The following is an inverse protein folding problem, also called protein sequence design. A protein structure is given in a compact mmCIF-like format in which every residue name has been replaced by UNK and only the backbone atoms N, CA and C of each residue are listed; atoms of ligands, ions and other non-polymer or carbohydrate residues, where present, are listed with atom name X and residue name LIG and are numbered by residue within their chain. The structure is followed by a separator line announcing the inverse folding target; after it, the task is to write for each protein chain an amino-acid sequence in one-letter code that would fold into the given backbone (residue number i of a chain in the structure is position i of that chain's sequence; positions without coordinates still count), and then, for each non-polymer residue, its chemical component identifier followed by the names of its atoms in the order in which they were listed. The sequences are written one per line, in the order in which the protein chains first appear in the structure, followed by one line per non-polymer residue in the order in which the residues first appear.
data_IF_271209212297
#
_entry.id   IF_271209212297
#
_cell.length_a   1.000
_cell.length_b   1.000
_cell.length_c   1.000
_cell.angle_alpha   90.00
_cell.angle_beta   90.00
_cell.angle_gamma   90.00
#
_symmetry.space_group_name_H-M   'P 1'
#
loop_
_entity.id
_entity.type
_entity.pdbx_description
1 polymer ?
#
# COMPACT_ATOMS: atom_id res chain seq x y z
N UNK A 1 -3.38 14.99 -4.84
CA UNK A 1 -3.28 13.32 -5.00
C UNK A 1 -1.77 13.01 -4.12
N UNK A 2 -0.75 13.22 -4.31
CA UNK A 2 0.26 12.82 -3.40
C UNK A 2 0.00 12.80 -1.52
N UNK A 3 -0.39 14.70 -1.63
CA UNK A 3 -0.72 14.34 0.08
C UNK A 3 -1.70 13.31 0.51
N UNK A 4 -2.63 13.01 -0.29
CA UNK A 4 -3.68 12.14 -0.16
C UNK A 4 -2.91 10.82 0.21
N UNK A 5 -1.95 10.17 -1.07
CA UNK A 5 -1.14 8.94 -0.32
C UNK A 5 -0.33 8.70 0.45
N UNK A 6 0.22 10.21 1.32
CA UNK A 6 1.27 10.27 1.96
C UNK A 6 0.27 10.26 3.58
N UNK A 7 -1.18 10.94 3.70
CA UNK A 7 -1.90 11.00 4.61
C UNK A 7 -2.12 9.38 4.96
N UNK A 8 -2.90 8.73 3.76
CA UNK A 8 -2.96 7.35 4.23
C UNK A 8 -2.17 6.40 4.58
N UNK A 9 -0.79 6.34 3.72
CA UNK A 9 0.26 5.72 4.17
C UNK A 9 0.97 6.14 5.77
N UNK A 10 0.38 7.31 6.27
CA UNK A 10 1.01 7.99 7.84
C UNK A 10 -0.28 6.91 8.43
N UNK A 11 -1.45 7.22 8.27
CA UNK A 11 -2.89 6.46 8.78
C UNK A 11 -2.55 5.16 9.47
N UNK A 12 -2.02 4.02 8.09
CA UNK A 12 -1.43 3.06 7.91
C UNK A 12 -0.05 2.80 9.01
N UNK A 13 0.47 3.48 8.89
CA UNK A 13 2.01 2.63 10.11
C UNK A 13 1.29 3.70 10.93
N UNK A 14 0.54 4.67 11.11
CA UNK A 14 0.25 4.91 13.12
C UNK A 14 -0.67 3.79 13.47
N UNK A 15 -1.53 2.99 12.28
CA UNK A 15 -2.34 2.25 13.28
C UNK A 15 -1.47 0.58 13.41
N UNK A 16 -0.08 0.54 12.67
CA UNK A 16 1.09 -0.69 13.03
C UNK A 16 1.60 -0.37 14.14
N UNK A 17 1.72 0.98 14.15
CA UNK A 17 2.58 1.24 15.79
C UNK A 17 1.51 1.17 16.73
N UNK A 18 0.38 1.97 16.59
CA UNK A 18 -0.42 1.54 18.00
C UNK A 18 -0.82 0.29 17.90
N UNK A 19 -1.24 -0.59 16.98
CA UNK A 19 -0.77 -2.23 17.54
C UNK A 19 -0.18 -2.58 18.25
N UNK A 20 1.23 -1.96 17.69
CA UNK A 20 2.49 -2.91 18.56
C UNK A 20 2.60 -2.06 20.07
N UNK A 21 1.72 -0.87 20.28
CA UNK A 21 2.04 -0.39 21.48
C UNK A 21 0.88 -0.82 22.63
N UNK A 22 -0.01 -1.74 21.74
CA UNK A 22 -0.80 -2.31 23.02
C UNK A 22 -1.38 -3.82 22.21
N UNK A 23 -1.03 -4.28 22.51
CA UNK A 23 -0.60 -5.96 21.70
C UNK A 23 -2.16 -6.36 22.52
N UNK A 24 -2.19 -6.00 23.76
CA UNK A 24 -3.65 -6.63 24.58
C UNK A 24 -5.15 -6.44 23.77
N UNK A 25 -4.75 -5.41 23.14
CA UNK A 25 -6.14 -4.80 22.85
C UNK A 25 -6.33 -3.54 22.65
N UNK A 26 -7.49 -2.71 22.30
CA UNK A 26 -7.67 -1.31 22.71
C UNK A 26 -7.99 -1.03 23.84
N UNK A 27 -7.40 0.22 24.27
CA UNK A 27 -7.77 0.64 25.61
C UNK A 27 -9.55 0.63 26.41
N UNK A 28 -9.25 -0.52 27.14
CA UNK A 28 -10.70 -0.56 28.32
C UNK A 28 -11.20 0.79 28.36
N UNK A 29 -12.68 1.06 28.05
CA UNK A 29 -13.71 2.30 28.97
C UNK A 29 -13.72 1.63 30.12
N UNK A 30 -12.92 3.04 31.03
CA UNK A 30 -13.35 3.20 32.03
C UNK A 30 -14.26 3.95 32.71
N UNK A 31 -14.98 3.27 34.15
CA UNK A 31 -15.80 4.35 34.37
C UNK A 31 -15.03 4.90 35.80
N UNK A 32 -15.26 5.37 36.54
CA UNK A 32 -15.04 6.16 37.44
C UNK A 32 -15.79 5.53 38.70
N UNK A 33 -14.79 5.19 39.63
CA UNK A 33 -15.49 4.31 41.19
C UNK A 33 -16.94 4.47 41.52
N UNK A 34 -17.18 6.00 41.50
CA UNK A 34 -18.83 6.39 41.19
C UNK A 34 -19.82 6.24 40.63
N UNK A 35 -19.27 5.48 39.61
CA UNK A 35 -20.06 5.31 38.47
C UNK A 35 -20.79 6.32 37.37
N UNK A 36 -20.20 7.68 37.53
CA UNK A 36 -21.10 8.79 37.46
C UNK A 36 -20.08 9.55 36.37
N UNK A 37 -18.98 9.11 36.17
CA UNK A 37 -18.28 9.74 34.78
C UNK A 37 -17.14 8.75 34.16
N UNK A 38 -17.34 8.56 32.70
CA UNK A 38 -16.92 7.58 31.76
C UNK A 38 -15.30 8.40 31.60
N UNK A 39 -14.61 7.60 31.93
CA UNK A 39 -13.17 7.98 31.68
C UNK A 39 -12.28 7.05 30.73
N UNK A 40 -12.08 7.91 29.40
CA UNK A 40 -11.74 7.04 28.55
C UNK A 40 -10.29 6.94 27.86
N UNK A 41 -9.53 6.51 29.13
CA UNK A 41 -8.18 5.95 28.53
C UNK A 41 -8.18 5.85 27.01
N UNK A 42 -7.91 6.62 26.02
CA UNK A 42 -7.70 6.76 25.10
C UNK A 42 -8.87 7.14 24.20
N UNK A 43 -9.54 8.08 24.56
CA UNK A 43 -10.71 8.82 24.02
C UNK A 43 -10.64 9.13 22.26
N UNK A 44 -9.26 9.33 22.03
CA UNK A 44 -8.61 9.70 21.15
C UNK A 44 -8.73 8.27 19.92
N UNK A 45 -8.48 6.71 20.93
CA UNK A 45 -8.80 5.78 19.85
C UNK A 45 -10.20 5.49 19.87
N UNK A 46 -11.23 5.96 20.94
CA UNK A 46 -12.66 5.61 20.85
C UNK A 46 -14.25 6.76 19.21
N UNK A 47 -12.96 7.58 19.49
CA UNK A 47 -13.40 8.67 18.96
C UNK A 47 -13.16 8.26 17.13
N UNK A 48 -12.48 7.75 16.80
CA UNK A 48 -11.74 7.45 15.50
C UNK A 48 -12.89 6.71 14.39
N UNK A 49 -13.03 6.80 13.20
CA UNK A 49 -14.15 6.27 12.41
C UNK A 49 -14.22 4.69 12.47
N UNK A 50 -15.33 4.06 12.62
CA UNK A 50 -15.70 2.35 12.44
C UNK A 50 -14.75 2.02 11.70
N UNK A 51 -14.36 2.54 10.48
CA UNK A 51 -13.99 1.37 9.02
C UNK A 51 -12.21 1.31 9.68
N UNK A 52 -11.68 2.66 10.94
CA UNK A 52 -10.64 2.14 11.74
C UNK A 52 -10.66 0.92 12.58
N UNK A 53 -11.84 1.18 13.38
CA UNK A 53 -11.61 -0.18 14.22
C UNK A 53 -11.74 -1.26 13.74
N UNK A 54 -12.26 -1.50 12.42
CA UNK A 54 -12.61 -2.78 11.79
C UNK A 54 -11.48 -3.23 11.11
N UNK A 55 -10.51 -2.09 10.80
CA UNK A 55 -9.18 -2.40 10.12
C UNK A 55 -8.31 -2.96 10.97
N UNK A 56 -8.27 -2.20 12.04
CA UNK A 56 -7.22 -2.38 13.66
C UNK A 56 -7.71 -4.05 13.48
N UNK A 57 -8.91 -4.58 13.81
CA UNK A 57 -9.26 -6.05 14.28
C UNK A 57 -8.34 -6.73 13.21
N UNK A 58 -8.55 -6.57 11.97
CA UNK A 58 -8.14 -7.01 11.03
C UNK A 58 -6.45 -7.42 11.11
N UNK A 59 -6.18 -6.41 11.32
CA UNK A 59 -4.63 -5.63 11.05
C UNK A 59 -3.86 -6.35 12.08
N UNK A 60 -4.51 -6.90 13.50
CA UNK A 60 -3.61 -7.68 14.47
C UNK A 60 -3.93 -8.65 14.57
N UNK A 61 -4.87 -9.69 13.31
CA UNK A 61 -5.18 -11.10 13.25
C UNK A 61 -4.04 -11.71 12.12
N UNK A 62 -3.08 -10.71 11.32
CA UNK A 62 -2.28 -10.95 10.58
C UNK A 62 -0.85 -10.75 11.11
N UNK A 63 -0.49 -12.36 10.26
CA UNK A 63 0.71 -13.33 10.58
C UNK A 63 1.75 -11.81 11.09
N UNK A 64 2.40 -11.40 10.09
CA UNK A 64 3.86 -10.28 10.03
C UNK A 64 2.78 -9.03 9.65
N UNK A 65 2.30 -8.51 10.50
CA UNK A 65 1.53 -6.93 10.51
C UNK A 65 2.14 -6.45 10.63
N UNK A 66 3.29 -6.33 11.68
CA UNK A 66 4.54 -5.50 12.29
C UNK A 66 5.70 -4.94 10.95
N UNK A 67 5.57 -5.74 9.76
CA UNK A 67 6.26 -5.31 8.82
C UNK A 67 5.50 -4.94 7.24
N UNK A 68 4.24 -4.68 7.27
CA UNK A 68 3.11 -3.95 6.38
C UNK A 68 2.96 -2.46 6.55
N UNK A 69 3.73 -1.60 7.51
CA UNK A 69 4.33 -0.61 7.58
C UNK A 69 5.46 -0.26 6.34
N UNK A 70 6.33 -0.89 6.72
CA UNK A 70 7.33 -0.82 5.52
C UNK A 70 7.45 -1.44 4.02
N UNK A 71 6.30 -2.69 4.37
CA UNK A 71 5.89 -3.02 2.56
C UNK A 71 5.22 -1.89 1.96
N UNK A 72 4.27 -1.16 2.86
CA UNK A 72 3.12 -0.02 1.98
C UNK A 72 3.99 1.12 1.79
N UNK A 73 5.35 1.39 2.73
CA UNK A 73 6.49 2.41 2.20
C UNK A 73 6.94 2.00 0.98
N UNK A 74 7.51 0.93 0.79
CA UNK A 74 8.11 0.30 -0.43
C UNK A 74 7.12 0.39 -1.66
N UNK A 75 6.14 -0.26 -1.30
CA UNK A 75 4.78 -0.45 -2.26
C UNK A 75 5.10 1.05 -2.99
N UNK A 76 4.67 1.85 -1.93
CA UNK A 76 4.16 2.95 -2.92
C UNK A 76 5.36 3.80 -3.65
N UNK A 77 6.22 3.83 -2.32
CA UNK A 77 7.37 5.00 -3.34
C UNK A 77 8.70 4.10 -4.13
N UNK A 78 8.78 3.07 -4.08
CA UNK A 78 9.90 2.13 -4.83
C UNK A 78 8.88 1.11 -6.11
N UNK A 79 7.78 0.97 -6.01
CA UNK A 79 7.30 -0.03 -6.67
C UNK A 79 6.14 0.62 -7.79
N UNK A 80 6.10 2.21 -7.15
CA UNK A 80 5.26 3.12 -7.56
C UNK A 80 3.53 2.97 -7.40
N UNK A 81 3.19 1.91 -6.54
CA UNK A 81 2.22 1.73 -5.97
C UNK A 81 1.13 0.48 -7.27
N UNK A 82 1.93 0.23 -8.02
CA UNK A 82 1.64 -1.04 -9.02
C UNK A 82 2.21 -1.80 -9.09
N UNK A 83 1.51 -3.79 -8.91
CA UNK A 83 2.37 -4.55 -9.87
C UNK A 83 1.50 -4.76 -11.20
N UNK A 84 2.50 -6.00 -11.86
CA UNK A 84 2.61 -6.11 -13.55
C UNK A 84 1.50 -7.80 -12.73
N UNK A 85 0.14 -7.57 -13.02
CA UNK A 85 -0.38 -9.39 -13.33
C UNK A 85 0.19 -10.31 -13.81
N UNK A 86 0.84 -10.19 -15.14
CA UNK A 86 1.77 -11.55 -16.35
C UNK A 86 2.81 -11.47 -15.18
N UNK A 87 3.26 -11.11 -14.56
CA UNK A 87 4.23 -11.43 -13.37
C UNK A 87 4.27 -11.40 -11.80
N UNK A 88 3.01 -11.58 -11.60
CA UNK A 88 3.00 -11.10 -10.54
C UNK A 88 3.32 -12.05 -9.45
N UNK A 89 3.74 -13.37 -9.51
CA UNK A 89 4.70 -14.13 -9.00
C UNK A 89 6.28 -13.42 -8.71
N UNK A 90 6.71 -13.23 -9.85
CA UNK A 90 8.31 -12.85 -9.65
C UNK A 90 8.50 -11.43 -9.13
N UNK A 91 7.40 -10.62 -9.43
CA UNK A 91 6.98 -9.03 -8.09
C UNK A 91 6.74 -9.65 -7.12
N UNK A 92 5.90 -10.04 -6.50
CA UNK A 92 5.79 -10.87 -5.45
C UNK A 92 6.81 -11.15 -4.56
N UNK A 93 8.09 -12.41 -5.21
CA UNK A 93 9.01 -12.77 -4.73
C UNK A 93 9.96 -11.76 -4.23
N UNK A 94 10.21 -9.94 -5.26
CA UNK A 94 11.06 -9.20 -4.99
C UNK A 94 10.29 -8.41 -4.12
N UNK A 95 8.96 -7.98 -3.94
CA UNK A 95 8.28 -7.20 -2.63
C UNK A 95 8.77 -8.09 -1.34
N UNK A 96 8.50 -9.42 -1.63
CA UNK A 96 8.95 -10.50 -0.33
C UNK A 96 10.25 -10.08 0.19
N UNK A 97 11.22 -10.22 -0.30
CA UNK A 97 12.95 -9.87 -0.34
C UNK A 97 12.30 -8.70 0.24
N UNK A 98 12.44 -7.80 -0.42
CA UNK A 98 12.92 -5.99 0.12
C UNK A 98 11.63 -5.86 1.49
N UNK A 99 10.73 -6.38 1.61
CA UNK A 99 9.54 -6.07 2.99
C UNK A 99 9.71 -6.90 3.82
N UNK A 100 10.42 -8.29 3.53
CA UNK A 100 10.40 -9.36 4.49
C UNK A 100 9.21 -10.08 4.95
N UNK A 101 8.13 -9.39 4.26
CA UNK A 101 7.13 -10.23 4.45
C UNK A 101 6.69 -11.69 3.33
N UNK A 102 6.14 -12.79 3.64
CA UNK A 102 5.62 -13.96 2.63
C UNK A 102 5.34 -13.47 1.58
N UNK A 103 5.46 -13.87 0.30
CA UNK A 103 5.29 -13.54 -0.89
C UNK A 103 3.54 -13.91 -0.77
N UNK A 104 3.05 -15.03 -0.35
CA UNK A 104 1.82 -15.24 -0.06
C UNK A 104 1.32 -14.18 0.74
N UNK A 105 2.12 -13.68 1.67
CA UNK A 105 0.99 -12.81 2.16
C UNK A 105 0.78 -10.93 1.18
N UNK A 106 1.00 -10.82 0.60
CA UNK A 106 1.79 -9.53 -0.37
C UNK A 106 -0.11 -9.17 -0.64
N UNK A 107 -0.74 -10.00 -0.88
CA UNK A 107 -2.44 -9.58 -1.56
C UNK A 107 -2.91 -8.86 0.16
N UNK A 108 -2.77 -9.79 1.05
CA UNK A 108 -3.50 -9.89 2.50
C UNK A 108 -3.63 -8.30 2.46
N UNK A 109 -1.58 -8.24 2.58
CA UNK A 109 -1.08 -6.73 2.81
C UNK A 109 -1.82 -5.69 1.91
N UNK A 110 -2.13 -5.53 0.55
CA UNK A 110 -2.61 -4.69 0.10
C UNK A 110 -4.29 -4.71 0.36
N UNK A 111 -5.04 -5.55 0.67
CA UNK A 111 -6.13 -5.34 0.94
C UNK A 111 -6.09 -3.80 2.28
N UNK A 112 -5.39 -3.96 2.92
CA UNK A 112 -5.37 -2.81 4.11
C UNK A 112 -5.80 -1.68 3.65
N UNK A 113 -5.75 -1.01 2.30
CA UNK A 113 -6.09 0.01 1.71
C UNK A 113 -8.05 0.09 1.63
N UNK A 114 -8.30 -1.22 1.69
CA UNK A 114 -9.83 -1.65 1.56
C UNK A 114 -10.45 -1.54 2.99
N UNK A 115 -9.71 -2.01 3.46
CA UNK A 115 -10.06 -2.39 5.56
C UNK A 115 -9.97 -0.92 5.90
N UNK A 116 -9.13 -0.29 5.30
CA UNK A 116 -9.08 0.86 6.48
C UNK A 116 -9.81 2.15 6.24
N UNK A 117 -10.12 2.32 4.54
CA UNK A 117 -10.44 3.47 3.60
C UNK A 117 -11.84 3.43 2.66
N UNK A 118 -12.96 2.45 3.42
CA UNK A 118 -13.40 1.50 2.47
C UNK A 118 -14.16 3.08 0.85
N UNK A 119 -13.94 2.10 -0.03
CA UNK A 119 -14.78 2.97 -1.24
C UNK A 119 -15.59 1.83 -2.36
N UNK A 120 -15.84 2.11 -2.72
CA UNK A 120 -16.81 2.16 -3.93
C UNK A 120 -15.80 0.95 -4.89
N UNK A 121 -16.07 -0.16 -5.36
CA UNK A 121 -15.15 -1.01 -5.99
C UNK A 121 -13.45 -0.79 -5.74
N UNK A 122 -13.61 -1.13 -4.18
CA UNK A 122 -12.56 -1.06 -3.73
C UNK A 122 -10.68 0.00 -4.37
N UNK A 123 -10.01 -0.01 -3.65
CA UNK A 123 -8.53 0.46 -4.11
C UNK A 123 -7.93 0.15 -5.20
N UNK A 124 -7.65 -1.09 -5.39
CA UNK A 124 -6.60 -1.70 -6.62
C UNK A 124 -7.56 -1.65 -7.89
N UNK A 125 -7.15 -1.17 -9.12
CA UNK A 125 -7.64 -1.48 -10.14
C UNK A 125 -6.81 -1.80 -11.61
N UNK A 126 -7.52 -2.25 -12.52
CA UNK A 126 -6.44 -2.66 -13.66
C UNK A 126 -7.22 -1.28 -14.72
N UNK A 127 -6.77 -0.31 -15.38
CA UNK A 127 -7.21 0.58 -16.39
C UNK A 127 -7.05 -0.18 -17.46
N UNK A 128 -7.96 -0.32 -17.92
CA UNK A 128 -8.44 -0.83 -19.72
C UNK A 128 -7.34 -2.11 -19.77
N UNK A 129 -6.83 -2.48 -21.39
CA UNK A 129 -5.88 -3.84 -21.52
C UNK A 129 -5.10 -3.93 -21.54
N UNK A 130 -4.69 -3.83 -20.49
CA UNK A 130 -2.96 -3.35 -19.30
C UNK A 130 -2.60 -4.47 -18.58
N UNK A 131 -1.70 -5.11 -18.62
CA UNK A 131 -1.80 -5.82 -17.46
C UNK A 131 -1.47 -5.30 -15.65
N UNK A 132 -1.64 -4.16 -16.01
CA UNK A 132 -0.51 -3.15 -14.59
C UNK A 132 -1.99 -3.04 -13.65
N UNK A 133 -1.82 -3.98 -12.81
CA UNK A 133 -2.92 -3.57 -11.18
C UNK A 133 -2.50 -2.48 -10.48
N UNK A 134 -2.73 -1.21 -10.08
CA UNK A 134 -2.79 -0.37 -9.63
C UNK A 134 -3.47 0.03 -8.21
N UNK A 135 -2.95 0.85 -7.63
CA UNK A 135 -3.46 1.42 -6.57
C UNK A 135 -3.87 2.75 -7.07
N UNK A 136 -5.33 3.08 -7.02
CA UNK A 136 -6.12 4.31 -7.28
C UNK A 136 -5.22 5.58 -6.96
N UNK A 137 -5.42 6.37 -7.46
CA UNK A 137 -4.75 7.81 -7.08
C UNK A 137 -3.34 7.94 -6.97
N UNK A 138 -2.80 7.32 -7.15
CA UNK A 138 -1.04 7.17 -7.06
C UNK A 138 -1.02 8.06 -8.33
N UNK A 139 0.24 8.95 -7.73
CA UNK A 139 0.93 9.78 -8.46
C UNK A 139 1.82 9.52 -9.66
N UNK A 140 1.41 10.13 -10.81
CA UNK A 140 2.31 9.38 -12.09
C UNK A 140 3.55 9.66 -11.74
N UNK A 141 4.39 10.59 -11.31
CA UNK A 141 5.90 10.80 -11.14
C UNK A 141 6.04 9.67 -10.16
N UNK A 142 5.79 8.63 -9.00
CA UNK A 142 6.00 7.56 -8.30
C UNK A 142 5.48 6.23 -9.17
N UNK A 143 4.47 6.35 -9.91
CA UNK A 143 4.25 5.06 -11.17
C UNK A 143 5.83 4.61 -11.94
N UNK A 144 6.15 6.37 -12.44
CA UNK A 144 7.35 6.50 -13.24
C UNK A 144 8.20 5.94 -12.71
N UNK A 145 8.83 6.38 -10.94
CA UNK A 145 9.89 5.66 -10.60
C UNK A 145 9.97 3.93 -10.73
N UNK A 146 8.71 3.80 -10.11
CA UNK A 146 8.26 2.19 -10.04
C UNK A 146 8.80 1.44 -11.54
N UNK A 147 7.97 2.15 -12.16
CA UNK A 147 8.44 1.45 -14.04
C UNK A 147 9.32 1.89 -14.66
N UNK A 148 10.49 2.33 -13.52
CA UNK A 148 11.94 2.65 -13.66
C UNK A 148 12.78 1.61 -12.91
N UNK A 149 12.38 1.76 -11.96
CA UNK A 149 12.78 0.42 -11.23
C UNK A 149 12.93 -1.05 -11.44
N UNK A 150 11.55 -1.01 -12.09
CA UNK A 150 11.65 -2.48 -13.06
C UNK A 150 12.10 -2.74 -14.59
N UNK A 151 12.78 -1.28 -14.68
CA UNK A 151 13.66 -1.44 -16.09
C UNK A 151 15.02 -1.90 -15.46
N UNK A 152 15.29 -1.94 -14.20
CA UNK A 152 16.76 -2.31 -13.78
C UNK A 152 16.50 -3.52 -12.97
N UNK A 153 15.34 -4.26 -12.08
CA UNK A 153 15.10 -5.90 -12.36
C UNK A 153 15.08 -6.40 -13.09
N UNK A 154 14.29 -6.27 -14.32
CA UNK A 154 14.49 -7.26 -15.23
C UNK A 154 15.10 -7.13 -16.41
N UNK A 155 16.64 -5.79 -16.12
CA UNK A 155 18.00 -6.02 -16.48
C UNK A 155 17.46 -5.71 -18.04
N UNK A 156 16.37 -4.45 -18.17
CA UNK A 156 16.00 -3.87 -19.80
C UNK A 156 16.80 -3.49 -20.48
N UNK A 157 17.79 -2.88 -19.68
CA UNK A 157 18.69 -1.67 -20.44
C UNK A 157 17.46 0.02 -20.91
N UNK A 158 17.93 0.22 -21.80
CA UNK A 158 16.62 1.38 -22.40
C UNK A 158 15.82 1.08 -22.66
N UNK A 159 15.48 -0.54 -23.27
CA UNK A 159 14.84 -0.95 -24.55
C UNK A 159 13.77 -1.57 -23.28
N UNK A 160 12.53 -0.96 -23.22
CA UNK A 160 11.11 -2.20 -22.71
C UNK A 160 10.91 -3.28 -23.46
N UNK A 161 10.69 -3.37 -24.75
CA UNK A 161 10.42 -4.25 -25.35
C UNK A 161 10.86 -5.58 -25.41
N UNK A 162 12.55 -5.95 -24.58
CA UNK A 162 12.39 -7.05 -24.19
C UNK A 162 11.70 -7.56 -23.52
N UNK A 163 11.08 -6.86 -22.38
CA UNK A 163 9.71 -7.41 -21.71
C UNK A 163 8.90 -8.36 -21.94
N UNK A 164 8.56 -7.60 -23.44
CA UNK A 164 7.16 -9.00 -23.75
C UNK A 164 6.30 -9.03 -23.32
N UNK A 165 5.42 -8.05 -22.72
CA UNK A 165 3.85 -8.13 -22.05
C UNK A 165 3.16 -9.27 -22.75
N UNK A 166 2.22 -9.77 -22.14
CA UNK A 166 0.75 -10.35 -23.07
C UNK A 166 -0.01 -9.26 -23.08
N UNK A 167 -0.38 -8.13 -22.39
CA UNK A 167 -1.44 -6.82 -22.75
C UNK A 167 -1.04 -6.13 -23.75
N UNK A 168 -1.56 -5.36 -24.55
CA UNK A 168 -0.93 -5.08 -25.87
C UNK A 168 -0.52 -3.47 -25.40
N UNK A 169 -1.18 -2.48 -24.36
CA UNK A 169 -0.62 -1.29 -24.34
C UNK A 169 0.52 -1.11 -22.71
N UNK A 170 0.67 -2.57 -22.09
CA UNK A 170 1.42 -2.53 -20.79
C UNK A 170 2.99 -1.63 -21.41
N UNK A 171 3.57 -1.87 -22.32
CA UNK A 171 4.67 -1.41 -22.87
C UNK A 171 4.76 -0.22 -23.06
N UNK A 172 3.78 0.69 -23.72
CA UNK A 172 3.30 1.88 -24.08
C UNK A 172 3.13 3.11 -22.86
N UNK A 173 2.83 2.23 -21.55
CA UNK A 173 2.54 2.39 -20.30
C UNK A 173 3.09 3.01 -19.41
N UNK A 174 4.29 1.85 -19.46
CA UNK A 174 5.72 2.21 -18.63
C UNK A 174 6.29 2.66 -19.39
N UNK A 175 6.28 3.10 -21.04
CA UNK A 175 6.94 4.13 -21.03
C UNK A 175 6.81 5.32 -20.48
N UNK A 176 5.07 6.14 -21.13
CA UNK A 176 4.79 6.76 -20.86
C UNK A 176 4.87 7.59 -19.38
N UNK A 177 4.76 6.53 -18.37
CA UNK A 177 5.36 7.01 -16.76
C UNK A 177 6.69 6.98 -16.52
N UNK A 178 7.27 6.42 -16.98
CA UNK A 178 8.99 6.93 -17.29
C UNK A 178 9.03 8.28 -17.27
N UNK A 179 8.92 8.84 -18.89
CA UNK A 179 9.21 10.14 -18.84
C UNK A 179 8.54 11.03 -18.21
N UNK A 180 7.01 10.65 -17.84
CA UNK A 180 6.55 11.61 -17.18
C UNK A 180 7.74 11.85 -15.45
N UNK A 181 8.37 11.10 -14.95
CA UNK A 181 8.62 11.17 -13.74
C UNK A 181 10.44 11.83 -14.43
N UNK A 182 10.76 11.18 -15.51
CA UNK A 182 12.35 12.01 -15.82
C UNK A 182 11.85 13.53 -16.28
N UNK A 183 10.96 14.38 -16.53
CA UNK A 183 10.10 15.30 -17.18
C UNK A 183 10.05 15.96 -15.50
N UNK A 184 9.39 15.57 -14.70
CA UNK A 184 9.12 15.97 -13.38
C UNK A 184 10.53 16.64 -12.87
N UNK A 185 11.67 15.30 -12.98
CA UNK A 185 13.23 15.70 -12.13
C UNK A 185 14.08 16.62 -13.15
N UNK A 186 13.29 16.95 -14.35
CA UNK A 186 14.30 18.23 -14.97
C UNK A 186 13.61 19.10 -15.14
N UNK A 187 12.43 19.63 -14.59
CA UNK A 187 12.04 21.06 -14.22
C UNK A 187 12.16 21.70 -13.20
#
# INVERSE_FOLDING_TARGET
MYFEHRARLAILKAAVDYALANLDGPPELGMSEDGKFFFFRGLTYHALPTSFHDGMDWLRQQPNFRRYAAFWQQFLWGWGGFCLDDRKDQEFAWMSRYSGIPASEIPTALEAFDRFFPVPNGWFVTPGPTDIHMLKMVPMVFQGIGAHHRRVQYSLGDNLSTLNPSAQYMLSDLGKRINCAVDFLLS
#
